data_IF_666312904087
#
_entry.id   IF_666312904087
#
_cell.length_a   1.000
_cell.length_b   1.000
_cell.length_c   1.000
_cell.angle_alpha   90.00
_cell.angle_beta   90.00
_cell.angle_gamma   90.00
#
_symmetry.space_group_name_H-M   'P 1'
#
loop_
_entity.id
_entity.type
_entity.pdbx_description
1 polymer ?
#
# COMPACT_ATOMS: atom_id res chain seq x y z
N UNK A 1 13.26 -10.03 -24.26
CA UNK A 1 12.57 -9.79 -23.12
C UNK A 1 11.71 -10.49 -22.71
N UNK A 2 11.31 -11.89 -21.54
CA UNK A 2 10.25 -12.25 -21.66
C UNK A 2 8.92 -11.03 -21.11
N UNK A 3 7.82 -11.71 -21.69
CA UNK A 3 6.36 -10.99 -21.60
C UNK A 3 6.24 -11.11 -19.88
N UNK A 4 5.70 -9.29 -19.69
CA UNK A 4 4.93 -9.03 -18.16
C UNK A 4 3.80 -8.88 -18.03
N UNK A 5 2.69 -9.38 -17.55
CA UNK A 5 1.28 -9.34 -17.21
C UNK A 5 1.68 -7.78 -15.74
N UNK A 6 0.55 -7.20 -16.53
CA UNK A 6 0.53 -6.32 -15.07
C UNK A 6 -0.77 -6.18 -14.56
N UNK A 7 -1.19 -6.72 -13.26
CA UNK A 7 -2.31 -6.61 -12.70
C UNK A 7 -3.56 -5.80 -11.61
N UNK A 8 -3.97 -5.42 -11.61
CA UNK A 8 -4.65 -5.04 -10.43
C UNK A 8 -6.24 -5.00 -10.66
N UNK A 9 -7.03 -4.65 -9.48
CA UNK A 9 -8.39 -5.24 -9.16
C UNK A 9 -8.46 -3.61 -8.53
N UNK A 10 -10.27 -3.10 -9.01
CA UNK A 10 -10.77 -2.22 -8.28
C UNK A 10 -11.84 -2.44 -8.41
N UNK A 11 -13.19 -1.33 -7.51
CA UNK A 11 -14.51 -0.96 -7.51
C UNK A 11 -14.20 0.33 -7.01
N UNK A 12 -15.54 0.88 -8.07
CA UNK A 12 -15.61 2.37 -8.36
C UNK A 12 -14.92 3.61 -7.95
N UNK A 13 -13.66 3.31 -8.93
CA UNK A 13 -12.68 4.07 -9.44
C UNK A 13 -13.21 4.98 -10.78
N UNK A 14 -14.20 5.27 -11.27
CA UNK A 14 -14.15 6.57 -12.63
C UNK A 14 -13.33 7.15 -12.54
N UNK A 15 -13.36 8.03 -11.73
CA UNK A 15 -12.64 9.58 -11.36
C UNK A 15 -10.92 8.93 -12.00
N UNK A 16 -10.47 8.17 -11.83
CA UNK A 16 -8.97 7.65 -11.46
C UNK A 16 -8.54 6.54 -12.66
N UNK A 17 -9.02 6.00 -12.91
CA UNK A 17 -9.26 4.70 -13.64
C UNK A 17 -8.41 4.68 -14.79
N UNK A 18 -8.87 5.85 -15.65
CA UNK A 18 -8.20 6.09 -17.03
C UNK A 18 -6.81 6.47 -17.30
N UNK A 19 -6.44 7.45 -15.67
CA UNK A 19 -5.21 7.97 -15.64
C UNK A 19 -4.43 6.50 -15.07
N UNK A 20 -4.88 5.76 -14.37
CA UNK A 20 -3.99 4.11 -14.06
C UNK A 20 -3.51 3.91 -15.28
N UNK A 21 -4.80 3.34 -15.95
CA UNK A 21 -5.18 2.28 -17.34
C UNK A 21 -3.46 2.97 -17.84
N UNK A 22 -3.70 4.30 -18.50
CA UNK A 22 -3.50 5.02 -19.79
C UNK A 22 -1.79 4.72 -18.96
N UNK A 23 -1.19 4.97 -17.47
CA UNK A 23 0.51 5.01 -17.51
C UNK A 23 0.41 3.16 -17.46
N UNK A 24 -0.22 2.35 -17.00
CA UNK A 24 0.57 1.11 -17.45
C UNK A 24 0.63 0.94 -18.93
N UNK A 25 -0.30 1.22 -19.29
CA UNK A 25 -0.59 0.85 -21.24
C UNK A 25 0.74 2.08 -21.72
N UNK A 26 1.30 3.27 -20.89
CA UNK A 26 2.39 3.72 -21.58
C UNK A 26 3.68 3.06 -21.13
N UNK A 27 3.98 2.41 -20.63
CA UNK A 27 5.38 1.51 -20.16
C UNK A 27 6.13 1.34 -21.03
N UNK A 28 7.30 1.62 -20.97
CA UNK A 28 8.81 1.37 -22.00
C UNK A 28 9.60 0.43 -21.66
N UNK A 29 9.79 -0.79 -21.80
CA UNK A 29 9.23 -1.55 -22.92
C UNK A 29 7.59 -1.77 -22.17
N UNK A 30 6.64 -2.01 -23.72
CA UNK A 30 4.74 -2.34 -22.81
C UNK A 30 5.15 -3.35 -22.05
N UNK A 31 4.14 -3.29 -21.21
CA UNK A 31 3.61 -4.95 -21.26
C UNK A 31 2.83 -5.21 -22.27
N UNK A 32 3.25 -6.80 -21.59
CA UNK A 32 2.06 -7.76 -22.89
C UNK A 32 0.44 -7.46 -23.02
N UNK A 33 0.31 -7.78 -21.72
CA UNK A 33 -0.83 -7.24 -20.88
C UNK A 33 -1.21 -6.54 -19.65
N UNK A 34 -2.31 -5.85 -19.81
CA UNK A 34 -2.84 -5.50 -18.58
C UNK A 34 -4.10 -5.78 -18.18
N UNK A 35 -4.05 -6.88 -16.87
CA UNK A 35 -5.47 -7.14 -16.76
C UNK A 35 -6.31 -6.43 -15.56
N UNK A 36 -7.50 -6.06 -15.48
CA UNK A 36 -8.21 -4.95 -14.63
C UNK A 36 -9.57 -6.03 -14.09
N UNK A 37 -9.57 -6.61 -12.73
CA UNK A 37 -10.52 -6.94 -12.37
C UNK A 37 -11.42 -6.06 -11.89
N UNK A 38 -12.61 -5.89 -12.39
CA UNK A 38 -13.81 -5.24 -11.62
C UNK A 38 -14.64 -5.99 -10.79
N UNK A 39 -14.69 -4.98 -9.74
CA UNK A 39 -15.38 -6.11 -8.38
C UNK A 39 -16.93 -6.05 -8.28
N UNK A 40 -17.54 -5.49 -9.77
CA UNK A 40 -18.88 -4.71 -9.70
C UNK A 40 -19.31 -4.06 -9.54
N UNK A 41 -18.39 -2.71 -10.45
CA UNK A 41 -18.57 -1.04 -9.97
C UNK A 41 -19.64 -0.39 -10.93
N UNK A 42 -20.33 0.26 -9.94
CA UNK A 42 -21.73 1.01 -10.31
C UNK A 42 -21.46 2.76 -10.76
N UNK A 43 -20.45 2.99 -10.59
CA UNK A 43 -20.49 4.75 -11.02
C UNK A 43 -19.93 4.96 -12.38
N UNK A 44 -19.90 3.88 -13.06
CA UNK A 44 -19.13 3.83 -14.80
C UNK A 44 -17.96 3.57 -15.10
N UNK A 45 -17.04 2.91 -13.87
CA UNK A 45 -15.76 2.18 -14.08
C UNK A 45 -15.82 1.38 -15.08
N UNK A 46 -17.12 0.27 -14.72
CA UNK A 46 -16.68 -0.99 -15.84
C UNK A 46 -17.05 -0.16 -17.41
N UNK A 47 -18.02 0.25 -17.82
CA UNK A 47 -18.06 1.17 -18.87
C UNK A 47 -16.99 1.73 -19.62
N UNK A 48 -16.17 2.02 -18.67
CA UNK A 48 -15.17 2.75 -18.96
C UNK A 48 -13.87 1.83 -19.23
N UNK A 49 -14.22 0.53 -18.47
CA UNK A 49 -12.93 -0.47 -19.00
C UNK A 49 -13.38 -1.09 -20.46
N UNK A 50 -14.48 -1.49 -20.62
CA UNK A 50 -15.02 -1.92 -21.82
C UNK A 50 -14.69 -0.93 -23.21
N UNK A 51 -15.18 0.32 -22.90
CA UNK A 51 -14.94 1.24 -23.51
C UNK A 51 -13.40 1.13 -24.20
N UNK A 52 -12.10 1.01 -23.08
CA UNK A 52 -10.69 1.15 -23.47
C UNK A 52 -10.14 -0.04 -23.83
N UNK A 53 -10.96 -1.20 -23.27
CA UNK A 53 -10.40 -2.45 -23.93
C UNK A 53 -10.77 -2.67 -25.63
N UNK A 54 -11.77 -1.74 -25.88
CA UNK A 54 -12.18 -1.70 -27.72
C UNK A 54 -10.65 -1.18 -27.83
N UNK A 55 -10.22 -0.07 -27.34
CA UNK A 55 -9.09 0.82 -27.94
C UNK A 55 -7.88 0.07 -27.91
N UNK A 56 -7.77 -0.58 -27.13
CA UNK A 56 -6.25 -1.19 -27.03
C UNK A 56 -6.71 -2.95 -26.04
N UNK A 57 -5.92 -3.78 -27.21
CA UNK A 57 -6.01 -4.79 -27.15
C UNK A 57 -5.29 -5.65 -26.09
N UNK A 58 -4.52 -5.02 -25.51
CA UNK A 58 -3.47 -5.03 -24.11
C UNK A 58 -3.96 -5.26 -22.97
N UNK A 59 -5.14 -4.18 -22.90
CA UNK A 59 -6.15 -3.97 -21.71
C UNK A 59 -7.30 -5.31 -21.80
N UNK A 60 -7.44 -6.23 -20.59
CA UNK A 60 -8.20 -6.98 -20.24
C UNK A 60 -8.67 -6.81 -19.29
N UNK A 61 -9.89 -6.80 -19.36
CA UNK A 61 -10.94 -6.17 -18.29
C UNK A 61 -11.79 -7.29 -17.90
N UNK A 62 -11.77 -8.30 -16.67
CA UNK A 62 -12.77 -8.95 -15.94
C UNK A 62 -13.77 -7.97 -14.98
N UNK A 63 -14.81 -8.75 -15.05
CA UNK A 63 -16.27 -8.16 -14.37
C UNK A 63 -16.38 -9.44 -13.62
N UNK A 64 -15.84 -9.30 -12.13
CA UNK A 64 -16.27 -10.13 -11.23
C UNK A 64 -16.86 -9.43 -9.78
N UNK A 65 -18.19 -9.99 -9.72
CA UNK A 65 -18.70 -9.28 -8.21
C UNK A 65 -18.54 -10.08 -7.27
N UNK A 66 -17.95 -11.34 -7.26
CA UNK A 66 -17.32 -11.76 -6.16
C UNK A 66 -16.03 -11.81 -5.61
N UNK A 67 -15.52 -10.59 -6.61
CA UNK A 67 -14.31 -9.57 -6.01
C UNK A 67 -14.87 -8.19 -5.19
N UNK A 68 -15.66 -8.30 -4.09
CA UNK A 68 -16.37 -7.56 -3.67
C UNK A 68 -16.74 -7.90 -2.34
N UNK A 69 -16.99 -7.24 -1.05
CA UNK A 69 -17.18 -6.94 0.51
C UNK A 69 -18.57 -7.99 0.70
N UNK A 70 -19.26 -7.50 -0.40
CA UNK A 70 -20.45 -8.77 -0.64
C UNK A 70 -20.09 -10.14 -0.50
N UNK A 71 -19.00 -10.48 -1.19
CA UNK A 71 -18.89 -12.46 -1.23
C UNK A 71 -17.71 -12.34 -0.58
N UNK A 72 -16.55 -11.64 -0.54
CA UNK A 72 -14.93 -12.47 -0.03
C UNK A 72 -15.04 -11.30 1.05
N UNK A 73 -14.29 -11.62 2.15
CA UNK A 73 -13.52 -10.87 3.31
C UNK A 73 -12.48 -10.44 2.78
N UNK A 74 -12.20 -10.61 1.66
CA UNK A 74 -10.69 -9.88 1.53
C UNK A 74 -10.84 -9.84 -0.25
N UNK A 75 -11.31 -8.63 -0.85
CA UNK A 75 -12.06 -8.53 -2.23
C UNK A 75 -11.18 -8.38 -2.71
N UNK A 76 -10.00 -7.82 -2.20
CA UNK A 76 -8.70 -7.16 -3.22
C UNK A 76 -7.50 -7.91 -2.97
N UNK A 77 -7.53 -9.08 -2.16
CA UNK A 77 -6.99 -10.37 -2.21
C UNK A 77 -7.75 -11.27 -3.66
N UNK A 78 -8.77 -11.44 -3.73
CA UNK A 78 -9.49 -12.13 -4.43
C UNK A 78 -9.45 -11.55 -6.19
N UNK A 79 -9.39 -10.30 -5.94
CA UNK A 79 -9.26 -9.71 -7.65
C UNK A 79 -8.22 -9.83 -8.05
N UNK A 80 -7.12 -9.75 -7.22
CA UNK A 80 -5.33 -9.55 -7.40
C UNK A 80 -5.76 -11.38 -8.11
N UNK A 81 -6.05 -12.34 -7.15
CA UNK A 81 -5.82 -13.86 -7.49
C UNK A 81 -6.72 -14.27 -9.19
N UNK A 82 -7.69 -13.46 -9.13
CA UNK A 82 -8.66 -14.02 -10.32
C UNK A 82 -7.74 -13.44 -11.86
N UNK A 83 -6.71 -12.00 -11.62
CA UNK A 83 -6.38 -11.52 -12.20
C UNK A 83 -4.88 -12.48 -12.75
N UNK A 84 -4.32 -12.94 -11.76
CA UNK A 84 -3.11 -13.47 -12.07
C UNK A 84 -2.91 -14.66 -12.59
N UNK A 85 -4.35 -15.17 -12.15
CA UNK A 85 -4.83 -16.65 -12.52
C UNK A 85 -5.37 -16.46 -13.82
N UNK A 86 -5.38 -15.62 -14.78
CA UNK A 86 -5.85 -14.95 -16.11
C UNK A 86 -4.63 -14.74 -16.98
N UNK A 87 -3.92 -14.36 -16.29
CA UNK A 87 -2.15 -13.79 -16.94
C UNK A 87 -1.59 -15.16 -17.60
N UNK A 88 -1.00 -14.43 -18.66
CA UNK A 88 -0.80 -15.49 -19.41
C UNK A 88 1.10 -15.54 -19.55
N UNK A 89 1.69 -14.54 -18.80
CA UNK A 89 3.16 -14.23 -18.79
C UNK A 89 3.08 -14.88 -17.32
N UNK A 90 4.97 -15.49 -17.37
CA UNK A 90 5.61 -16.08 -16.32
C UNK A 90 5.72 -14.85 -15.56
N UNK A 91 6.28 -13.85 -15.45
CA UNK A 91 6.46 -12.99 -14.73
C UNK A 91 5.19 -11.68 -14.51
N UNK A 92 4.74 -11.37 -13.68
CA UNK A 92 3.78 -10.64 -12.96
C UNK A 92 3.62 -9.26 -12.18
N UNK A 93 3.69 -8.28 -12.69
CA UNK A 93 3.50 -7.07 -11.60
C UNK A 93 2.02 -6.66 -11.15
N UNK A 94 2.19 -6.72 -9.96
CA UNK A 94 0.79 -5.54 -9.48
C UNK A 94 0.81 -4.15 -8.99
N UNK A 95 -0.28 -3.71 -9.65
CA UNK A 95 -0.64 -2.38 -9.84
C UNK A 95 -1.81 -2.18 -9.03
N UNK A 96 -1.99 -0.88 -8.55
CA UNK A 96 -3.28 -0.29 -7.84
C UNK A 96 -3.98 0.53 -8.03
N UNK A 97 -5.51 0.57 -8.11
CA UNK A 97 -6.16 1.94 -8.83
C UNK A 97 -5.68 3.23 -8.96
N UNK A 98 -5.52 3.42 -6.73
CA UNK A 98 -4.99 4.61 -6.82
C UNK A 98 -3.85 4.83 -7.20
N UNK A 99 -3.12 4.46 -8.33
CA UNK A 99 -1.90 4.83 -8.82
C UNK A 99 -1.30 5.20 -9.90
N UNK A 100 0.13 6.04 -10.30
CA UNK A 100 0.05 6.55 -11.50
C UNK A 100 1.85 5.79 -11.54
N UNK A 101 2.07 5.73 -12.61
CA UNK A 101 3.24 4.89 -12.56
C UNK A 101 4.69 5.71 -13.66
N UNK A 102 6.08 5.37 -13.17
CA UNK A 102 7.21 5.90 -13.84
C UNK A 102 7.05 5.23 -15.10
N UNK A 103 6.89 6.44 -16.26
CA UNK A 103 7.41 5.27 -18.03
C UNK A 103 8.61 4.04 -18.02
N UNK A 104 9.19 4.25 -16.98
CA UNK A 104 10.21 2.90 -16.98
C UNK A 104 9.97 1.89 -15.68
N UNK A 105 8.78 1.97 -15.06
CA UNK A 105 8.25 1.09 -13.78
C UNK A 105 8.34 0.24 -13.98
N UNK A 106 7.67 -0.48 -14.91
CA UNK A 106 7.83 -1.99 -15.54
C UNK A 106 9.48 -2.56 -15.74
N UNK A 107 10.08 -1.55 -16.77
CA UNK A 107 10.99 -2.17 -16.41
C UNK A 107 11.80 -2.46 -15.74
N UNK A 108 12.36 -1.47 -14.66
CA UNK A 108 13.02 -1.36 -13.54
C UNK A 108 12.70 -2.41 -12.12
N UNK A 109 11.15 -2.22 -12.26
CA UNK A 109 10.63 -3.36 -10.99
C UNK A 109 10.69 -4.94 -11.64
N UNK A 110 11.29 -5.01 -13.34
CA UNK A 110 11.36 -6.80 -13.45
C UNK A 110 12.42 -6.96 -13.95
N UNK A 111 13.51 -6.13 -14.04
CA UNK A 111 14.83 -6.32 -14.30
C UNK A 111 15.60 -7.61 -13.65
N UNK A 112 15.54 -7.61 -12.78
CA UNK A 112 15.63 -9.29 -11.86
C UNK A 112 15.52 -10.09 -12.17
N UNK A 113 14.00 -10.19 -11.94
CA UNK A 113 13.22 -11.56 -12.84
C UNK A 113 13.52 -12.01 -14.22
N UNK A 114 13.60 -10.85 -15.07
CA UNK A 114 13.83 -11.07 -16.35
C UNK A 114 15.36 -11.18 -16.56
N UNK A 115 16.31 -11.20 -15.81
CA UNK A 115 17.89 -11.46 -15.42
C UNK A 115 17.95 -13.20 -14.55
N UNK A 116 16.71 -13.38 -13.90
CA UNK A 116 16.84 -15.00 -13.55
C UNK A 116 17.25 -14.90 -11.99
N UNK A 117 17.96 -13.21 -11.67
CA UNK A 117 18.63 -13.23 -10.39
C UNK A 117 17.62 -13.06 -9.07
N UNK A 118 16.53 -12.86 -9.28
CA UNK A 118 15.41 -12.65 -7.98
C UNK A 118 13.84 -13.75 -9.13
N UNK A 119 13.30 -14.10 -8.04
CA UNK A 119 12.06 -14.72 -8.29
C UNK A 119 10.80 -13.34 -7.71
N UNK A 120 11.32 -12.37 -6.99
CA UNK A 120 10.30 -11.45 -6.62
C UNK A 120 11.18 -10.15 -6.31
N UNK A 121 10.43 -8.89 -6.17
CA UNK A 121 10.65 -7.87 -6.45
C UNK A 121 9.79 -6.95 -5.81
N UNK A 122 10.56 -5.53 -5.22
CA UNK A 122 9.96 -5.29 -4.28
C UNK A 122 10.19 -3.32 -4.75
N UNK A 123 9.11 -2.56 -5.50
CA UNK A 123 9.58 -1.22 -6.02
C UNK A 123 9.42 -0.25 -4.72
N UNK A 124 9.51 1.25 -5.07
CA UNK A 124 8.97 2.05 -3.99
C UNK A 124 7.71 3.01 -4.78
N UNK A 125 7.01 3.42 -3.48
CA UNK A 125 5.63 4.24 -3.70
C UNK A 125 5.70 5.28 -2.61
N UNK A 126 5.33 6.11 -3.44
CA UNK A 126 5.21 7.62 -2.82
C UNK A 126 3.99 8.21 -3.16
N UNK A 127 3.71 9.20 -2.69
CA UNK A 127 2.33 10.08 -2.44
C UNK A 127 2.85 10.96 -4.14
N UNK A 128 2.22 11.25 -4.91
CA UNK A 128 2.22 11.64 -5.86
C UNK A 128 2.92 13.45 -5.13
N UNK A 129 3.73 14.01 -6.65
CA UNK A 129 3.95 15.46 -5.98
C UNK A 129 2.94 16.24 -6.47
N UNK A 130 1.64 15.88 -7.80
CA UNK A 130 0.72 16.80 -7.75
C UNK A 130 0.14 17.79 -6.65
N UNK A 131 -1.35 18.04 -7.78
CA UNK A 131 -2.04 18.37 -6.51
C UNK A 131 -2.35 18.09 -5.16
N UNK A 132 -2.10 18.61 -4.14
CA UNK A 132 -1.85 17.51 -2.53
C UNK A 132 -2.70 18.99 -1.59
N UNK A 133 -3.45 18.01 -1.03
CA UNK A 133 -4.20 18.61 0.19
C UNK A 133 -2.83 18.75 1.64
N UNK A 134 -2.88 19.47 2.25
CA UNK A 134 -2.03 19.72 3.27
C UNK A 134 -2.29 18.32 4.31
N UNK A 135 -2.88 17.75 4.32
CA UNK A 135 -2.94 16.19 4.94
C UNK A 135 -2.45 15.13 4.09
N UNK A 136 -2.41 15.48 2.89
CA UNK A 136 -2.00 14.42 1.90
C UNK A 136 -0.01 14.32 2.39
N UNK A 137 0.65 15.51 2.29
CA UNK A 137 1.59 15.67 3.06
C UNK A 137 2.11 15.75 4.41
N UNK A 138 1.25 15.78 5.45
CA UNK A 138 1.51 15.38 5.95
C UNK A 138 1.39 14.22 6.56
N UNK A 139 0.59 13.22 5.91
CA UNK A 139 0.38 11.81 6.09
C UNK A 139 1.77 10.84 5.26
N UNK A 140 1.69 11.86 3.83
CA UNK A 140 3.02 10.81 3.41
C UNK A 140 4.02 10.28 3.67
N UNK A 141 5.04 10.61 5.38
CA UNK A 141 5.86 10.09 5.58
C UNK A 141 5.35 8.16 6.21
N UNK A 142 3.65 8.14 6.62
CA UNK A 142 3.52 6.98 6.73
C UNK A 142 2.79 6.02 5.85
N UNK A 143 2.62 6.73 4.55
CA UNK A 143 1.91 5.60 3.88
C UNK A 143 2.57 5.42 1.98
N UNK A 144 4.02 6.21 2.25
CA UNK A 144 4.89 6.14 1.14
C UNK A 144 5.94 4.86 1.88
N UNK A 145 6.49 4.05 0.68
CA UNK A 145 7.49 3.08 0.95
C UNK A 145 8.71 3.57 0.07
N UNK A 146 9.81 3.98 0.57
CA UNK A 146 10.84 4.57 0.36
C UNK A 146 11.83 3.48 0.31
N UNK A 147 13.03 3.11 -0.58
CA UNK A 147 13.50 1.96 -0.28
C UNK A 147 15.00 3.04 -0.81
N UNK A 148 15.65 3.32 0.01
CA UNK A 148 17.41 3.17 -0.19
C UNK A 148 18.00 2.46 -1.21
N UNK A 149 18.76 2.48 -2.24
CA UNK A 149 19.43 1.71 -2.86
C UNK A 149 20.37 0.87 -2.33
N UNK A 150 19.83 -0.83 -2.09
CA UNK A 150 20.48 -1.94 -1.66
C UNK A 150 20.20 -2.12 -0.33
N UNK A 151 18.78 -1.29 0.53
CA UNK A 151 18.89 -1.39 1.73
C UNK A 151 18.02 -2.46 1.70
N UNK A 152 17.33 -3.84 2.45
CA UNK A 152 16.46 -4.37 2.94
C UNK A 152 15.39 -3.44 3.90
N UNK A 153 14.51 -3.74 3.22
CA UNK A 153 13.07 -2.72 3.57
C UNK A 153 12.72 -4.24 4.41
N UNK A 154 11.74 -3.45 5.68
CA UNK A 154 10.53 -4.54 6.03
C UNK A 154 9.45 -4.51 5.34
N UNK A 155 8.85 -3.17 4.95
CA UNK A 155 7.51 -2.70 4.63
C UNK A 155 8.07 -3.20 2.70
N UNK A 156 6.17 -3.39 2.45
CA UNK A 156 6.25 -3.61 0.84
C UNK A 156 4.63 -3.00 0.63
N UNK A 157 4.51 -2.91 -0.56
CA UNK A 157 3.24 -2.99 -0.75
C UNK A 157 3.03 -3.27 -2.42
N UNK A 158 1.96 -3.95 -2.70
CA UNK A 158 1.39 -4.35 -3.88
C UNK A 158 1.33 -2.98 -4.86
N UNK A 159 1.79 -1.97 -4.66
CA UNK A 159 1.83 -1.04 -5.76
C UNK A 159 2.53 -1.27 -6.51
N UNK A 160 4.14 -1.10 -5.93
CA UNK A 160 5.25 -1.89 -6.52
C UNK A 160 5.63 -3.38 -6.40
N UNK A 161 5.30 -4.20 -6.97
CA UNK A 161 5.52 -5.61 -6.61
C UNK A 161 5.37 -6.65 -7.88
N UNK A 162 6.90 -7.23 -8.21
CA UNK A 162 6.37 -8.38 -9.36
C UNK A 162 7.06 -9.05 -8.71
N UNK A 163 6.58 -10.17 -9.16
CA UNK A 163 7.17 -11.99 -8.63
C UNK A 163 7.25 -12.76 -10.06
N UNK A 164 7.38 -13.80 -10.09
CA UNK A 164 7.22 -14.82 -11.27
C UNK A 164 5.54 -15.62 -10.90
N UNK A 165 5.04 -16.01 -11.73
CA UNK A 165 4.06 -16.65 -11.49
C UNK A 165 3.90 -18.21 -10.84
N UNK A 166 4.97 -18.74 -10.61
CA UNK A 166 5.50 -20.08 -9.81
C UNK A 166 5.70 -19.89 -8.67
N UNK A 167 6.35 -18.34 -8.18
CA UNK A 167 6.39 -17.85 -6.67
C UNK A 167 5.10 -18.04 -6.31
N UNK A 168 4.12 -17.02 -7.00
CA UNK A 168 2.77 -16.65 -6.29
C UNK A 168 1.90 -18.31 -6.43
N UNK A 169 1.99 -19.63 -7.24
CA UNK A 169 1.45 -20.96 -7.03
C UNK A 169 2.13 -21.40 -5.59
N UNK A 170 3.46 -21.56 -5.48
CA UNK A 170 4.30 -21.84 -4.40
C UNK A 170 3.67 -21.67 -3.29
N UNK A 171 3.35 -20.31 -2.99
CA UNK A 171 2.83 -19.63 -1.88
C UNK A 171 1.26 -19.97 -1.30
N UNK A 172 0.41 -20.57 -2.50
CA UNK A 172 -0.93 -20.49 -2.59
C UNK A 172 -2.06 -19.13 -2.59
N UNK A 173 -1.21 -17.87 -2.98
CA UNK A 173 -1.56 -16.87 -3.64
C UNK A 173 -1.99 -15.46 -2.95
N UNK A 174 -2.64 -14.60 -2.95
CA UNK A 174 -3.05 -13.74 -2.17
C UNK A 174 -3.71 -14.01 -0.44
N UNK A 175 -3.64 -14.00 0.28
CA UNK A 175 -4.82 -14.59 1.07
C UNK A 175 -6.33 -13.73 1.15
N UNK A 176 -7.06 -14.22 0.90
CA UNK A 176 -8.25 -13.71 0.58
C UNK A 176 -9.34 -14.17 2.21
N UNK A 177 -8.62 -14.33 3.12
CA UNK A 177 -9.28 -14.15 4.43
C UNK A 177 -9.35 -12.68 4.87
N UNK A 178 -8.59 -11.91 4.13
CA UNK A 178 -8.11 -10.61 5.12
C UNK A 178 -8.71 -9.52 4.28
N UNK A 179 -9.08 -8.30 4.80
CA UNK A 179 -9.72 -7.02 4.17
C UNK A 179 -8.36 -6.03 3.91
N UNK A 180 -7.85 -6.01 4.94
CA UNK A 180 -6.29 -5.07 4.44
C UNK A 180 -4.81 -5.40 5.21
N UNK A 181 -3.95 -5.72 4.36
CA UNK A 181 -2.45 -6.14 4.52
C UNK A 181 -2.37 -7.37 3.95
N UNK A 182 -3.19 -7.65 3.07
CA UNK A 182 -3.14 -8.84 2.00
C UNK A 182 -1.25 -8.84 1.73
N UNK A 183 -1.11 -7.60 1.31
CA UNK A 183 0.50 -7.44 0.47
C UNK A 183 1.05 -7.89 2.00
N UNK A 184 1.32 -7.49 3.06
CA UNK A 184 2.33 -8.01 3.83
C UNK A 184 2.42 -9.52 4.05
N UNK A 185 1.47 -10.27 4.11
CA UNK A 185 1.24 -11.34 4.61
C UNK A 185 1.59 -12.19 3.18
N UNK A 186 1.38 -11.76 2.00
CA UNK A 186 1.83 -12.60 0.80
C UNK A 186 3.43 -12.38 0.89
N UNK A 187 3.83 -10.94 1.07
CA UNK A 187 5.39 -11.00 1.16
C UNK A 187 5.57 -11.83 2.87
N UNK A 188 5.41 -11.87 3.78
CA UNK A 188 5.88 -12.87 4.72
C UNK A 188 6.16 -14.07 4.26
N UNK A 189 4.73 -14.56 3.51
CA UNK A 189 5.14 -16.32 2.77
C UNK A 189 5.74 -15.69 1.93
N UNK A 190 6.54 -14.93 0.91
CA UNK A 190 7.43 -14.65 -0.05
C UNK A 190 8.62 -14.95 0.52
N UNK A 191 8.87 -13.89 1.59
CA UNK A 191 10.42 -14.42 2.50
C UNK A 191 10.57 -15.50 2.95
N UNK A 192 9.52 -16.40 3.16
CA UNK A 192 10.32 -17.71 3.90
C UNK A 192 10.77 -18.73 2.74
N UNK A 193 10.21 -18.15 1.30
CA UNK A 193 10.97 -18.98 0.31
C UNK A 193 12.05 -18.49 -0.59
N UNK A 194 11.85 -17.39 -0.68
CA UNK A 194 12.62 -16.36 -1.57
C UNK A 194 13.32 -14.85 -0.72
N UNK A 195 14.10 -14.40 -1.01
CA UNK A 195 14.59 -13.22 -1.54
C UNK A 195 14.42 -12.43 -1.95
N UNK A 196 13.72 -10.89 -1.93
CA UNK A 196 13.14 -10.18 -2.64
C UNK A 196 14.64 -9.00 -3.06
N UNK A 197 14.54 -8.77 -4.03
CA UNK A 197 15.16 -7.37 -5.06
C UNK A 197 14.38 -6.28 -4.63
N UNK A 198 15.15 -5.15 -4.09
CA UNK A 198 14.65 -3.79 -4.03
C UNK A 198 15.03 -3.37 -4.85
N UNK A 199 13.95 -2.44 -5.53
CA UNK A 199 14.42 -1.58 -6.72
C UNK A 199 13.23 -0.23 -6.29
N UNK A 200 14.91 0.89 -5.91
CA UNK A 200 14.36 1.77 -5.92
C UNK A 200 14.20 2.55 -6.48
N UNK A 201 14.31 2.92 -7.94
CA UNK A 201 13.74 3.41 -8.87
C UNK A 201 12.63 3.00 -9.69
N UNK A 202 12.21 1.81 -9.26
CA UNK A 202 10.96 1.60 -9.60
C UNK A 202 9.32 2.18 -8.97
N UNK A 203 9.11 3.55 -9.60
CA UNK A 203 8.24 4.07 -8.91
C UNK A 203 6.66 4.25 -8.92
N UNK A 204 6.05 3.78 -8.37
CA UNK A 204 4.51 3.99 -8.35
C UNK A 204 3.71 5.22 -7.13
N UNK A 205 3.44 6.25 -7.86
CA UNK A 205 2.71 7.26 -7.31
C UNK A 205 1.60 7.20 -6.96
N UNK A 206 1.06 7.21 -5.39
CA UNK A 206 -0.31 7.25 -5.03
C UNK A 206 -0.65 8.62 -4.90
N UNK A 207 -1.76 8.78 -4.88
CA UNK A 207 -2.89 10.29 -5.11
C UNK A 207 -4.21 9.62 -4.38
N UNK A 208 -3.99 10.17 -2.75
CA UNK A 208 -5.09 9.75 -1.97
C UNK A 208 -5.73 10.46 -1.46
N UNK A 209 -6.03 11.80 -1.57
CA UNK A 209 -6.37 13.09 -1.55
C UNK A 209 -7.20 12.97 -0.42
N UNK A 210 -6.29 13.06 1.15
CA UNK A 210 -6.28 13.15 2.64
C UNK A 210 -7.48 14.33 3.07
N UNK A 211 -8.12 14.10 3.79
CA UNK A 211 -8.49 14.72 4.88
C UNK A 211 -7.93 14.10 6.04
N UNK A 212 -7.65 15.27 7.18
CA UNK A 212 -7.03 14.61 8.65
C UNK A 212 -8.16 13.49 8.99
N UNK A 213 -9.69 13.48 9.35
CA UNK A 213 -10.10 11.76 9.32
C UNK A 213 -9.64 10.49 8.36
N UNK A 214 -9.69 11.11 7.06
CA UNK A 214 -9.25 9.76 6.10
C UNK A 214 -8.00 9.59 6.60
N UNK A 215 -7.64 10.03 6.37
CA UNK A 215 -5.62 9.84 7.06
C UNK A 215 -5.57 8.86 8.22
N UNK A 216 -6.51 9.60 8.99
CA UNK A 216 -6.66 8.70 10.51
C UNK A 216 -7.49 7.33 10.43
N UNK A 217 -8.13 7.17 9.87
CA UNK A 217 -8.73 6.20 9.47
C UNK A 217 -7.97 5.23 8.23
N UNK A 218 -7.48 5.44 7.28
CA UNK A 218 -6.45 4.50 6.98
C UNK A 218 -5.47 3.92 7.61
N UNK A 219 -4.78 5.10 8.22
CA UNK A 219 -3.66 4.55 9.26
C UNK A 219 -4.24 3.16 10.37
N UNK A 220 -5.72 3.75 11.12
CA UNK A 220 -6.31 2.83 11.66
C UNK A 220 -6.55 1.57 11.16
N UNK A 221 -6.89 1.38 9.98
CA UNK A 221 -7.08 -0.13 9.07
C UNK A 221 -5.73 -0.37 9.12
N UNK A 222 -4.38 0.44 8.58
CA UNK A 222 -3.01 -0.62 8.94
C UNK A 222 -3.04 -1.27 10.15
N UNK A 223 -2.67 -0.19 10.94
CA UNK A 223 -2.64 -0.75 12.63
C UNK A 223 -3.34 -1.82 12.95
N UNK A 224 -4.78 -2.09 12.63
CA UNK A 224 -5.50 -3.13 12.63
C UNK A 224 -4.84 -4.58 11.96
N UNK A 225 -4.28 -4.44 11.01
CA UNK A 225 -4.14 -5.78 10.00
C UNK A 225 -2.79 -6.01 10.86
N UNK A 226 -2.05 -4.98 10.80
CA UNK A 226 -0.25 -5.37 11.47
C UNK A 226 -0.76 -5.83 13.05
N UNK A 227 -1.59 -5.66 13.94
CA UNK A 227 -2.19 -6.76 15.05
C UNK A 227 -2.77 -7.86 14.70
N UNK A 228 -3.69 -7.52 13.56
CA UNK A 228 -4.08 -9.33 13.11
C UNK A 228 -2.92 -10.03 12.63
N UNK A 229 -2.19 -9.61 11.80
CA UNK A 229 -0.91 -10.35 11.58
C UNK A 229 0.05 -10.57 12.40
N UNK A 230 -0.02 -9.86 13.22
CA UNK A 230 1.18 -9.92 14.30
C UNK A 230 2.49 -9.96 14.16
N UNK A 231 2.35 -8.50 13.88
CA UNK A 231 4.01 -7.68 13.28
C UNK A 231 3.89 -6.36 13.36
N UNK A 232 5.12 -5.73 13.83
CA UNK A 232 5.39 -4.57 13.99
C UNK A 232 5.37 -4.04 15.53
N UNK A 233 5.11 -5.62 16.16
CA UNK A 233 5.08 -5.30 18.15
C UNK A 233 5.82 -3.94 18.66
N UNK A 234 7.15 -4.02 17.85
CA UNK A 234 7.93 -2.87 18.16
C UNK A 234 7.78 -1.45 17.79
N UNK A 235 6.84 -1.21 17.01
CA UNK A 235 5.94 -0.30 16.61
C UNK A 235 4.64 0.44 17.65
N UNK A 236 4.04 -0.88 17.64
CA UNK A 236 3.00 -0.73 18.62
C UNK A 236 3.46 -0.02 19.69
N UNK A 237 3.95 -0.82 20.76
CA UNK A 237 5.01 -0.49 22.09
C UNK A 237 5.71 0.78 22.60
N UNK A 238 6.19 1.39 21.33
CA UNK A 238 6.41 2.39 21.08
C UNK A 238 5.59 3.63 21.34
N UNK A 239 4.39 3.19 20.48
CA UNK A 239 3.26 4.50 20.09
C UNK A 239 2.48 3.98 21.88
N UNK A 240 2.44 2.38 22.37
CA UNK A 240 1.72 2.84 23.31
C UNK A 240 2.11 3.56 24.70
N UNK A 241 3.76 3.49 24.40
CA UNK A 241 4.48 4.19 25.42
C UNK A 241 4.82 5.93 24.98
N UNK A 242 3.96 6.28 24.18
CA UNK A 242 3.97 7.40 23.89
C UNK A 242 2.42 8.27 24.34
N UNK A 243 1.31 7.04 24.24
CA UNK A 243 0.32 7.58 24.68
C UNK A 243 0.12 8.25 26.12
N UNK A 244 0.91 6.80 26.70
CA UNK A 244 0.81 6.59 28.39
C UNK A 244 1.94 8.05 28.78
N UNK A 245 3.16 8.05 28.36
CA UNK A 245 3.50 9.65 28.34
C UNK A 245 2.74 10.70 28.42
N UNK A 246 2.34 10.80 27.01
CA UNK A 246 1.29 12.11 27.04
C UNK A 246 0.18 12.33 27.96
N UNK A 247 -0.28 10.83 28.52
CA UNK A 247 -1.41 10.76 29.66
C UNK A 247 -1.00 11.49 30.86
N UNK A 248 0.28 11.07 31.10
CA UNK A 248 0.86 11.46 32.56
C UNK A 248 1.21 12.75 32.35
N UNK A 249 1.62 13.12 31.45
CA UNK A 249 2.44 14.70 31.34
C UNK A 249 0.87 15.51 31.42
N UNK A 250 -0.40 15.23 30.64
CA UNK A 250 -1.54 15.87 31.06
C UNK A 250 -1.92 15.58 32.75
N UNK A 251 -1.78 14.47 33.10
CA UNK A 251 -1.90 14.53 34.75
C UNK A 251 -1.20 15.00 35.53
N UNK A 252 0.28 15.54 35.19
CA UNK A 252 1.13 16.58 35.74
C UNK A 252 1.00 18.00 35.58
N UNK A 253 -0.06 18.51 34.98
CA UNK A 253 -0.33 19.55 34.20
C UNK A 253 -0.49 20.39 36.00
N UNK A 254 -1.00 19.91 36.54
CA UNK A 254 -0.97 20.62 37.96
C UNK A 254 -0.39 20.71 38.71
N UNK A 255 0.94 20.15 38.60
CA UNK A 255 2.41 20.29 39.49
C UNK A 255 3.34 21.26 38.45
N UNK A 256 3.20 20.84 36.82
CA UNK A 256 4.28 21.10 36.39
C UNK A 256 3.95 21.53 34.62
N UNK A 257 4.26 22.27 33.97
CA UNK A 257 4.20 22.20 32.51
C UNK A 257 5.28 21.39 31.87
N UNK A 258 6.29 21.31 32.34
CA UNK A 258 7.36 20.73 31.82
C UNK A 258 7.58 19.45 31.21
N UNK A 259 6.49 18.66 31.67
CA UNK A 259 6.48 17.24 30.74
C UNK A 259 5.32 16.80 29.52
N UNK A 260 4.54 18.40 29.85
CA UNK A 260 3.84 18.53 28.09
C UNK A 260 4.63 19.35 27.32
N UNK A 261 5.60 20.05 27.81
CA UNK A 261 6.87 20.77 26.94
C UNK A 261 7.86 20.43 26.31
N UNK A 262 7.77 19.01 27.23
CA UNK A 262 9.28 18.11 26.55
C UNK A 262 8.53 17.02 25.54
N UNK A 263 7.22 16.53 26.21
CA UNK A 263 6.53 15.85 24.65
C UNK A 263 6.07 16.78 23.78
N UNK A 264 6.01 17.49 23.77
CA UNK A 264 5.33 18.63 22.30
C UNK A 264 6.89 19.17 21.91
N UNK A 265 7.94 19.13 22.47
CA UNK A 265 9.32 19.60 21.67
C UNK A 265 9.63 18.01 20.77
N UNK A 266 9.34 16.65 21.63
CA UNK A 266 9.85 15.45 21.57
C UNK A 266 8.91 15.29 20.30
N UNK A 267 7.22 15.46 19.88
CA UNK A 267 6.64 15.25 18.35
C UNK A 267 6.99 16.33 17.82
N UNK A 268 7.29 17.51 18.17
CA UNK A 268 8.02 17.99 16.98
C UNK A 268 9.41 17.87 15.93
N UNK A 269 10.01 17.81 17.43
CA UNK A 269 11.24 17.09 16.76
C UNK A 269 10.81 15.74 15.73
N UNK A 270 10.47 14.91 16.36
CA UNK A 270 9.87 13.80 15.41
C UNK A 270 9.04 14.30 14.25
N UNK A 271 8.13 14.58 13.82
CA UNK A 271 7.80 15.80 12.84
C UNK A 271 8.94 16.04 11.77
N UNK A 272 10.15 16.79 12.71
CA UNK A 272 11.00 17.72 11.52
C UNK A 272 12.56 17.01 11.31
N UNK A 273 12.04 16.16 12.13
CA UNK A 273 14.12 15.21 12.05
C UNK A 273 14.10 14.78 10.59
N UNK A 274 13.11 14.13 10.14
CA UNK A 274 13.37 13.31 8.66
C UNK A 274 12.47 13.83 7.92
N UNK A 275 11.72 15.18 7.87
CA UNK A 275 10.65 15.52 6.69
C UNK A 275 10.93 16.81 6.74
N UNK A 276 11.61 17.70 7.44
CA UNK A 276 11.50 19.21 7.33
C UNK A 276 11.68 19.36 5.85
N UNK A 277 13.07 19.05 5.64
CA UNK A 277 13.03 19.74 3.74
C UNK A 277 12.10 19.42 2.68
N UNK A 278 11.06 18.39 3.04
CA UNK A 278 10.30 17.84 2.09
C UNK A 278 8.66 19.00 2.88
N UNK A 279 8.86 18.73 4.24
CA UNK A 279 7.80 20.02 4.55
C UNK A 279 7.55 21.55 4.14
N UNK A 280 9.37 22.30 4.14
CA UNK A 280 9.16 23.54 3.90
C UNK A 280 8.66 23.74 2.67
N UNK A 281 8.97 22.56 1.71
CA UNK A 281 8.51 23.10 0.20
C UNK A 281 6.83 22.80 0.35
N UNK A 282 5.97 22.63 0.87
CA UNK A 282 4.71 23.07 0.89
C UNK A 282 3.92 24.16 1.59
N UNK A 283 5.29 24.72 2.55
CA UNK A 283 4.77 25.55 3.05
C UNK A 283 4.29 25.62 4.77
N UNK A 284 4.05 26.70 5.90
CA UNK A 284 3.56 26.72 6.85
C UNK A 284 2.49 25.62 7.12
N UNK A 285 1.38 25.92 6.94
CA UNK A 285 -0.15 25.06 6.77
C UNK A 285 0.32 23.40 6.80
N UNK A 286 1.43 22.99 5.72
CA UNK A 286 1.73 21.40 5.58
C UNK A 286 2.52 21.24 6.86
N UNK A 287 3.44 22.04 7.56
CA UNK A 287 4.11 21.54 8.79
C UNK A 287 3.01 21.54 10.14
N UNK A 288 2.24 22.55 9.74
CA UNK A 288 0.69 22.33 11.17
C UNK A 288 0.35 21.67 11.02
N UNK A 289 -0.50 20.78 9.80
CA UNK A 289 -0.98 19.91 9.74
C UNK A 289 0.15 18.20 10.08
N UNK A 290 1.54 18.32 10.03
CA UNK A 290 2.14 17.32 9.71
C UNK A 290 2.29 17.18 11.64
N UNK A 291 3.01 18.35 12.27
CA UNK A 291 2.52 18.49 13.68
C UNK A 291 1.26 17.79 14.35
N UNK A 292 0.14 18.28 13.71
CA UNK A 292 -1.06 18.03 14.07
C UNK A 292 -1.16 16.34 14.40
N UNK A 293 -1.17 16.13 12.62
CA UNK A 293 -1.18 14.63 12.42
C UNK A 293 -0.05 13.63 13.54
N UNK A 294 0.87 14.12 13.86
CA UNK A 294 1.90 13.30 14.60
C UNK A 294 1.67 13.06 16.20
N UNK A 295 0.83 13.98 16.65
CA UNK A 295 0.22 13.86 17.55
C UNK A 295 -1.05 12.35 17.83
N UNK A 296 -1.88 12.36 16.32
CA UNK A 296 -2.51 11.62 16.67
C UNK A 296 -2.20 10.50 16.19
N UNK A 297 -0.84 10.39 15.99
CA UNK A 297 -0.60 8.68 15.08
C UNK A 297 0.02 7.69 16.43
N UNK A 298 0.50 8.00 17.47
CA UNK A 298 0.71 7.31 18.79
C UNK A 298 -0.94 6.70 19.18
N UNK A 299 -1.79 7.43 19.03
CA UNK A 299 -3.12 6.75 19.73
C UNK A 299 -3.61 6.15 18.45
N UNK A 300 -3.61 6.33 17.46
CA UNK A 300 -4.53 5.61 15.80
C UNK A 300 -3.69 4.38 16.03
N UNK A 301 -2.43 4.22 16.17
CA UNK A 301 -1.48 3.11 15.81
C UNK A 301 -1.55 2.08 16.65
N UNK A 302 -1.40 2.91 18.63
CA UNK A 302 -2.09 2.02 19.46
C UNK A 302 -2.56 1.29 19.78
N UNK A 303 -4.19 1.81 19.74
CA UNK A 303 -4.71 1.31 20.07
C UNK A 303 -5.67 0.27 19.01
N UNK A 304 -5.49 0.36 17.77
CA UNK A 304 -6.15 -0.33 16.60
C UNK A 304 -5.18 -1.16 16.38
N UNK A 305 -4.19 -1.07 16.57
CA UNK A 305 -2.87 -2.22 16.49
C UNK A 305 -3.51 -3.56 17.54
N UNK A 306 -3.46 -3.00 18.87
CA UNK A 306 -3.99 -3.98 19.97
C UNK A 306 -5.58 -4.50 19.44
N UNK A 307 -6.26 -3.64 18.85
CA UNK A 307 -7.73 -4.26 18.72
C UNK A 307 -7.55 -5.24 17.57
N UNK A 308 -6.98 -4.85 16.56
CA UNK A 308 -6.45 -6.29 15.54
C UNK A 308 -5.83 -7.31 16.30
N UNK A 309 -5.02 -7.12 17.30
CA UNK A 309 -4.66 -8.58 18.00
C UNK A 309 -5.87 -9.62 18.65
N UNK A 310 -6.69 -8.64 19.01
CA UNK A 310 -7.84 -9.65 19.81
C UNK A 310 -8.92 -9.75 18.76
N UNK A 311 -8.70 -9.66 17.33
CA UNK A 311 -9.85 -9.87 17.16
C UNK A 311 -9.53 -11.23 16.06
N UNK A 312 -10.51 -12.16 15.84
CA UNK A 312 -10.48 -13.62 15.59
C UNK A 312 -9.59 -13.60 13.95
N UNK A 313 -8.86 -14.11 13.97
CA UNK A 313 -8.20 -14.50 12.66
C UNK A 313 -8.91 -15.45 11.87
N UNK A 314 -9.23 -14.47 10.39
CA UNK A 314 -10.40 -15.35 9.38
C UNK A 314 -9.59 -16.89 9.37
N UNK A 315 -10.61 -17.92 9.53
CA UNK A 315 -9.69 -19.37 9.54
C UNK A 315 -9.61 -19.61 7.97
N UNK A 316 -8.29 -20.04 8.21
CA UNK A 316 -7.49 -20.51 6.38
C UNK A 316 -8.95 -21.08 5.94
N UNK A 317 -8.96 -21.27 5.44
CA UNK A 317 -9.51 -22.63 4.27
C UNK A 317 -8.49 -23.25 3.52
N UNK A 318 -7.74 -24.15 4.79
CA UNK A 318 -7.16 -25.19 4.62
C UNK A 318 -7.93 -26.66 4.75
N UNK A 319 -9.03 -26.40 3.70
CA UNK A 319 -9.59 -27.78 3.92
C UNK A 319 -9.95 -28.27 2.68
N UNK A 320 -8.85 -29.00 1.86
CA UNK A 320 -9.09 -30.07 1.31
C UNK A 320 -7.85 -30.28 0.49
N UNK A 321 -6.96 -30.98 0.73
CA UNK A 321 -6.14 -32.62 -0.03
C UNK A 321 -7.27 -33.72 0.15
#
# INVERSE_FOLDING_TARGET
MQPVSVVLTELNEVQDIGKVVSSLLAQQPPAAEVIVVDGGSTDGTWEWLEAAHQRDARLIAIRDETCSLKFSPGPVSRGRNVAIAAAQSAIVACADAGCTYAPDWLQNLTAPLQAGTAEYALGGSCIDPGDKTVWDVAAAPFFSIKLAANEPTKSCTARSMAFTRQLWERIGGFPESVLVGEDTLFDMEARRVTRPAFISNAKAFYQPHYTFGSACYNLARYAVSDGMAGVRWARMLRNAARCLAEVMALALLRWSFIPLLVILAFELWQAFHRDFRYLVRFGPRAIAARFIFSLAVPWVVAVNQIRGRFRKKPQSNRQNE
#
